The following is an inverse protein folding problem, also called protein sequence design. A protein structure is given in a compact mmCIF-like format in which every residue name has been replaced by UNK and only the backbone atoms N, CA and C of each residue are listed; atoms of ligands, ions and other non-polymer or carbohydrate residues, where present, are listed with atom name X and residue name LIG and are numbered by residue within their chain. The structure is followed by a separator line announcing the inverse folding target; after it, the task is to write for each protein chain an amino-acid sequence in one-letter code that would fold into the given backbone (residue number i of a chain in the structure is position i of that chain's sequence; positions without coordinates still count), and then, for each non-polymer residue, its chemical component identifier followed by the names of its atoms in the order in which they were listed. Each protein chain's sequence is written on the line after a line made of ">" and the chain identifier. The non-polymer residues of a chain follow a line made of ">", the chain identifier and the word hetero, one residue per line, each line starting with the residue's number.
data_IF_429684958732
#
_entry.id   IF_429684958732
#
_cell.length_a   1.000
_cell.length_b   1.000
_cell.length_c   1.000
_cell.angle_alpha   90.00
_cell.angle_beta   90.00
_cell.angle_gamma   90.00
#
_symmetry.space_group_name_H-M   'P 1'
#
loop_
_entity.id
_entity.type
_entity.pdbx_description
1 polymer ?
#
# COMPACT_ATOMS: atom_id res chain seq x y z
N UNK A 1 57.21 52.20 -2.76
CA UNK A 1 55.55 52.33 -2.08
C UNK A 1 54.89 52.02 -4.00
N UNK A 2 54.82 50.25 -3.33
CA UNK A 2 53.30 50.28 -3.69
C UNK A 2 52.55 51.05 -4.84
N UNK A 3 51.46 50.22 -5.31
CA UNK A 3 50.70 49.03 -5.21
C UNK A 3 50.08 48.54 -6.43
N UNK A 4 49.30 47.39 -6.26
CA UNK A 4 48.60 46.86 -7.31
C UNK A 4 47.61 47.12 -8.68
N UNK A 5 46.93 46.43 -9.09
CA UNK A 5 46.90 45.20 -9.63
C UNK A 5 46.14 44.78 -10.97
N UNK A 6 46.01 43.35 -11.88
CA UNK A 6 44.93 42.78 -12.11
C UNK A 6 45.14 41.80 -12.73
N UNK A 7 44.71 40.82 -12.50
CA UNK A 7 43.74 39.41 -13.34
C UNK A 7 45.06 38.23 -13.53
N UNK A 8 44.53 36.88 -13.40
CA UNK A 8 44.46 35.90 -14.05
C UNK A 8 44.02 34.52 -13.91
N UNK A 9 42.55 34.15 -14.09
CA UNK A 9 42.51 32.94 -13.63
C UNK A 9 43.13 31.40 -13.90
N UNK A 10 43.35 30.32 -12.97
CA UNK A 10 43.96 29.30 -13.28
C UNK A 10 42.91 28.38 -12.71
N UNK A 11 42.59 27.28 -13.35
CA UNK A 11 41.84 25.95 -12.90
C UNK A 11 42.35 25.22 -12.19
N UNK A 12 42.04 24.56 -11.21
CA UNK A 12 42.26 23.35 -10.77
C UNK A 12 42.68 22.17 -11.05
N UNK A 13 43.14 21.63 -10.59
CA UNK A 13 43.56 20.39 -10.83
C UNK A 13 43.17 19.07 -10.59
N UNK A 14 43.52 17.80 -11.32
CA UNK A 14 42.83 16.55 -10.95
C UNK A 14 42.12 15.98 -9.46
N UNK A 15 41.68 15.08 -9.20
CA UNK A 15 40.96 14.77 -7.78
C UNK A 15 42.16 13.27 -7.99
N UNK A 16 43.14 13.34 -7.11
CA UNK A 16 43.25 12.20 -6.39
C UNK A 16 42.82 11.33 -5.66
N UNK A 17 42.92 9.63 -5.86
CA UNK A 17 41.79 9.01 -5.12
C UNK A 17 42.77 8.47 -3.71
N UNK A 18 42.57 8.51 -2.34
CA UNK A 18 42.93 8.35 -1.36
C UNK A 18 43.03 6.75 -1.29
N UNK A 19 43.99 6.18 -0.51
CA UNK A 19 43.68 4.43 -0.07
C UNK A 19 43.42 4.52 0.79
N UNK A 20 42.99 2.74 0.67
CA UNK A 20 42.42 1.99 1.69
C UNK A 20 43.62 1.82 2.84
N UNK A 21 43.11 2.01 4.09
CA UNK A 21 43.68 1.10 5.22
C UNK A 21 43.79 2.12 6.62
N UNK A 22 43.33 0.70 7.51
CA UNK A 22 43.65 1.56 9.20
C UNK A 22 42.65 2.30 9.94
N UNK A 23 41.88 1.87 10.71
CA UNK A 23 41.14 2.39 11.44
C UNK A 23 40.84 1.38 12.61
N UNK A 24 41.20 0.90 13.22
CA UNK A 24 41.04 -0.19 14.36
C UNK A 24 40.19 0.27 15.41
N UNK A 25 39.47 -0.76 16.35
CA UNK A 25 38.93 -0.49 17.64
C UNK A 25 37.55 0.18 17.99
N UNK A 26 37.01 -0.13 17.97
CA UNK A 26 35.86 -0.26 19.49
C UNK A 26 34.32 -0.34 18.62
N UNK A 27 34.21 -1.88 18.80
CA UNK A 27 32.57 -2.15 18.68
C UNK A 27 32.47 -3.47 19.65
N UNK A 28 32.23 -4.02 20.82
CA UNK A 28 32.40 -4.96 21.54
C UNK A 28 30.61 -5.88 20.95
N UNK A 29 31.31 -6.57 19.57
CA UNK A 29 30.08 -7.34 18.96
C UNK A 29 30.28 -8.79 19.74
N UNK A 30 29.32 -9.05 20.61
CA UNK A 30 29.31 -10.30 21.34
C UNK A 30 28.85 -11.19 20.24
N UNK A 31 29.96 -12.07 20.31
CA UNK A 31 29.70 -13.80 18.95
C UNK A 31 28.36 -14.44 19.95
N UNK A 32 27.02 -14.87 19.27
CA UNK A 32 26.13 -15.45 20.08
C UNK A 32 26.75 -16.83 19.73
N UNK A 33 27.05 -17.88 21.02
CA UNK A 33 27.64 -18.99 20.37
C UNK A 33 26.48 -19.94 19.90
N UNK A 34 27.17 -20.39 18.81
CA UNK A 34 26.56 -21.61 18.00
C UNK A 34 25.91 -22.64 18.75
N UNK A 35 24.62 -23.28 18.40
CA UNK A 35 23.62 -24.33 19.54
C UNK A 35 22.36 -23.67 19.56
N UNK A 36 21.58 -24.01 18.98
CA UNK A 36 19.99 -23.79 19.59
C UNK A 36 19.29 -23.38 18.47
N UNK A 37 18.79 -24.02 17.89
CA UNK A 37 17.53 -24.19 16.69
C UNK A 37 16.38 -23.46 17.79
N UNK A 38 16.03 -22.33 17.98
CA UNK A 38 15.15 -21.79 18.73
C UNK A 38 13.70 -22.10 17.89
N UNK A 39 13.20 -23.08 17.95
CA UNK A 39 12.04 -23.27 17.75
C UNK A 39 11.15 -22.31 18.35
N UNK A 40 11.29 -20.78 18.08
CA UNK A 40 10.57 -19.62 18.56
C UNK A 40 9.42 -19.88 18.19
N UNK A 41 8.26 -19.92 18.61
CA UNK A 41 7.22 -19.77 18.36
C UNK A 41 6.44 -18.55 16.86
N UNK A 42 6.26 -19.68 15.34
CA UNK A 42 5.48 -18.71 14.44
C UNK A 42 4.27 -18.15 15.46
N UNK A 43 4.48 -17.30 16.06
CA UNK A 43 3.18 -16.49 16.63
C UNK A 43 3.40 -15.19 15.05
N UNK A 44 2.27 -15.16 14.38
CA UNK A 44 2.12 -14.12 13.29
C UNK A 44 3.11 -12.88 13.40
N UNK A 45 4.60 -13.09 12.87
CA UNK A 45 4.94 -12.05 13.51
C UNK A 45 4.86 -10.63 12.72
N UNK A 46 4.51 -10.93 11.56
CA UNK A 46 4.00 -10.15 10.48
C UNK A 46 1.95 -9.26 11.05
N UNK A 47 1.64 -9.90 11.69
CA UNK A 47 0.11 -9.81 12.22
C UNK A 47 0.20 -8.67 12.87
N UNK A 48 0.70 -8.93 14.37
CA UNK A 48 1.38 -8.10 15.37
C UNK A 48 2.03 -7.03 14.71
N UNK A 49 2.13 -6.42 13.24
CA UNK A 49 3.23 -5.28 13.01
C UNK A 49 2.83 -4.82 11.58
N UNK A 50 1.80 -5.27 11.11
CA UNK A 50 1.46 -4.50 9.69
C UNK A 50 -0.04 -4.81 9.43
N UNK A 51 -1.06 -3.87 9.34
CA UNK A 51 -1.95 -3.86 9.06
C UNK A 51 -2.30 -3.41 7.33
N UNK A 52 -2.76 -3.93 6.45
CA UNK A 52 -2.82 -3.87 5.17
C UNK A 52 -4.18 -2.38 4.82
N UNK A 53 -3.73 -1.64 4.03
CA UNK A 53 -4.86 -1.52 3.41
C UNK A 53 -5.16 -1.01 1.90
N UNK A 54 -6.06 -1.34 1.46
CA UNK A 54 -6.89 -1.30 0.38
C UNK A 54 -7.75 -0.41 -0.05
N UNK A 55 -7.75 0.63 -0.81
CA UNK A 55 -8.05 1.92 -1.05
C UNK A 55 -9.01 1.57 -2.45
N UNK A 56 -10.17 1.37 -2.18
CA UNK A 56 -10.87 1.52 -3.53
C UNK A 56 -12.06 2.26 -3.60
N UNK A 57 -12.59 2.70 -4.48
CA UNK A 57 -13.69 4.08 -4.93
C UNK A 57 -14.74 3.51 -5.90
N UNK A 58 -15.52 4.29 -6.85
CA UNK A 58 -16.28 3.96 -8.16
C UNK A 58 -15.62 3.62 -9.18
N UNK A 59 -15.79 2.58 -9.77
CA UNK A 59 -14.80 1.52 -11.14
C UNK A 59 -15.64 1.25 -11.94
N UNK A 60 -15.66 1.52 -13.55
CA UNK A 60 -16.65 0.92 -14.25
C UNK A 60 -16.97 -0.55 -14.07
N UNK A 61 -16.00 -1.19 -13.41
CA UNK A 61 -16.28 -2.74 -13.43
C UNK A 61 -17.51 -3.06 -12.34
N UNK A 62 -17.35 -2.01 -11.41
CA UNK A 62 -18.89 -2.18 -10.40
C UNK A 62 -20.02 -2.55 -11.28
N UNK A 63 -20.83 -3.47 -11.11
CA UNK A 63 -20.62 -4.29 -9.41
C UNK A 63 -19.81 -5.06 -9.48
N UNK A 64 -19.03 -6.03 -10.18
CA UNK A 64 -18.52 -6.61 -10.28
C UNK A 64 -17.61 -6.53 -9.27
N UNK A 65 -16.57 -8.14 -8.34
CA UNK A 65 -16.03 -7.85 -6.85
C UNK A 65 -14.69 -8.28 -7.81
N UNK A 66 -14.74 -9.38 -9.21
CA UNK A 66 -13.64 -10.02 -9.56
C UNK A 66 -12.28 -9.54 -9.36
N UNK A 67 -11.59 -8.10 -9.57
CA UNK A 67 -10.56 -7.85 -9.31
C UNK A 67 -9.98 -7.54 -8.38
N UNK A 68 -10.86 -7.20 -7.18
CA UNK A 68 -10.53 -6.98 -5.89
C UNK A 68 -10.41 -8.69 -5.90
N UNK A 69 -11.21 -9.40 -5.79
CA UNK A 69 -11.10 -10.96 -5.55
C UNK A 69 -9.89 -11.79 -6.24
N UNK A 70 -8.81 -11.19 -7.18
CA UNK A 70 -8.04 -11.64 -8.12
C UNK A 70 -6.97 -11.11 -7.14
N UNK A 71 -7.20 -9.91 -6.82
CA UNK A 71 -6.05 -8.76 -5.89
C UNK A 71 -5.83 -9.89 -4.97
N UNK A 72 -6.46 -10.23 -4.23
CA UNK A 72 -6.80 -10.27 -3.05
C UNK A 72 -6.21 -12.40 -2.65
N UNK A 73 -6.86 -12.65 -4.04
CA UNK A 73 -6.48 -14.31 -3.67
C UNK A 73 -4.60 -14.09 -4.24
N UNK A 74 -4.06 -13.22 -4.91
CA UNK A 74 -2.81 -13.51 -5.65
C UNK A 74 -1.81 -13.24 -4.14
N UNK A 75 -2.70 -12.35 -3.27
CA UNK A 75 -1.94 -11.64 -1.90
C UNK A 75 -1.79 -13.15 -0.82
N UNK A 76 -3.22 -13.77 -0.70
CA UNK A 76 -3.32 -15.10 -0.24
C UNK A 76 -2.22 -15.49 -0.25
N UNK A 77 -1.65 -16.04 -2.23
CA UNK A 77 -1.40 -17.15 -2.40
C UNK A 77 0.20 -17.11 -2.50
N UNK A 78 0.65 -15.87 -2.66
CA UNK A 78 2.00 -15.52 -2.97
C UNK A 78 3.20 -14.68 -2.04
N UNK A 79 2.00 -13.79 -1.06
CA UNK A 79 2.65 -13.40 0.14
C UNK A 79 2.78 -13.66 1.40
N UNK A 80 3.77 -15.26 1.36
CA UNK A 80 3.06 -15.72 2.85
C UNK A 80 3.48 -14.83 4.27
N UNK A 81 2.71 -15.14 5.48
CA UNK A 81 2.90 -14.08 6.19
C UNK A 81 1.62 -13.29 6.32
N UNK A 82 0.70 -12.72 5.12
CA UNK A 82 -0.31 -12.23 5.01
C UNK A 82 -1.83 -12.51 5.02
N UNK A 83 -1.86 -14.30 5.25
CA UNK A 83 -3.25 -14.55 5.30
C UNK A 83 -3.80 -13.85 6.48
N UNK A 84 -3.19 -13.88 7.81
CA UNK A 84 -3.68 -13.55 8.96
C UNK A 84 -3.30 -11.83 9.59
N UNK A 85 -3.32 -11.49 8.54
CA UNK A 85 -3.01 -9.48 8.80
C UNK A 85 -4.11 -9.46 8.99
N UNK A 86 -4.49 -8.03 9.90
CA UNK A 86 -5.19 -7.58 9.86
C UNK A 86 -5.18 -6.20 8.49
N UNK A 87 -6.29 -6.58 7.89
CA UNK A 87 -6.48 -5.72 6.58
C UNK A 87 -8.17 -5.11 6.56
N UNK A 88 -7.97 -3.37 6.09
CA UNK A 88 -8.92 -2.79 6.19
C UNK A 88 -8.89 -2.54 4.34
N UNK A 89 -10.36 -2.84 4.04
CA UNK A 89 -10.62 -2.14 2.40
C UNK A 89 -11.64 -1.14 2.63
N UNK A 90 -11.06 0.17 2.17
CA UNK A 90 -11.08 1.34 2.22
C UNK A 90 -12.03 1.79 1.02
N UNK A 91 -13.31 1.99 1.75
CA UNK A 91 -14.10 2.28 0.43
C UNK A 91 -14.44 3.71 0.12
N UNK A 92 -13.80 4.64 -0.53
CA UNK A 92 -14.26 5.92 -0.59
C UNK A 92 -15.39 5.96 -0.73
N UNK A 93 -15.66 7.40 -1.23
CA UNK A 93 -17.31 7.96 -1.30
C UNK A 93 -17.29 8.30 -3.06
N UNK A 94 -18.22 9.19 -3.11
CA UNK A 94 -18.60 9.92 -4.67
C UNK A 94 -19.37 11.20 -4.46
N UNK A 95 -19.51 11.65 -5.62
CA UNK A 95 -19.99 12.51 -5.64
C UNK A 95 -21.61 12.35 -6.83
N UNK A 96 -22.65 12.67 -6.79
CA UNK A 96 -23.75 12.37 -7.92
C UNK A 96 -23.36 13.45 -8.51
N UNK A 97 -23.67 13.06 -9.91
CA UNK A 97 -23.54 14.45 -11.48
C UNK A 97 -25.47 14.30 -11.92
N UNK A 98 -25.85 15.32 -11.94
CA UNK A 98 -26.98 15.57 -12.42
C UNK A 98 -27.27 15.41 -13.64
N UNK A 99 -25.84 15.83 -14.88
CA UNK A 99 -25.68 15.38 -15.66
C UNK A 99 -25.92 13.93 -16.78
N UNK A 100 -27.28 13.26 -17.13
CA UNK A 100 -27.74 12.38 -18.37
C UNK A 100 -26.62 12.31 -19.08
N UNK A 101 -25.45 12.11 -19.23
CA UNK A 101 -24.88 11.69 -20.72
C UNK A 101 -23.59 11.19 -21.10
N UNK A 102 -23.49 10.96 -21.81
CA UNK A 102 -21.33 10.21 -22.00
C UNK A 102 -20.30 11.45 -22.12
N UNK A 103 -20.55 12.66 -21.07
CA UNK A 103 -19.73 13.69 -20.73
C UNK A 103 -19.08 13.04 -19.69
N UNK A 104 -17.50 12.67 -20.35
CA UNK A 104 -16.48 12.47 -19.15
C UNK A 104 -17.14 13.12 -17.87
N UNK A 105 -17.36 12.83 -16.73
CA UNK A 105 -17.07 13.32 -15.92
C UNK A 105 -15.22 13.53 -15.20
N UNK A 106 -15.34 14.75 -15.01
CA UNK A 106 -13.92 15.06 -15.09
C UNK A 106 -13.22 14.15 -13.65
N UNK A 107 -11.91 13.70 -14.13
CA UNK A 107 -11.68 12.71 -12.99
C UNK A 107 -12.57 11.57 -12.12
N UNK A 108 -13.42 11.00 -12.76
CA UNK A 108 -13.77 9.71 -11.98
C UNK A 108 -14.82 9.95 -10.58
N UNK A 109 -14.71 10.86 -10.01
CA UNK A 109 -15.28 11.46 -9.15
C UNK A 109 -16.76 11.99 -8.98
N UNK A 110 -17.45 11.89 -10.16
CA UNK A 110 -18.57 12.35 -10.28
C UNK A 110 -19.54 11.23 -10.86
N UNK A 111 -20.64 10.23 -10.60
CA UNK A 111 -21.20 9.53 -11.18
C UNK A 111 -22.53 9.82 -11.33
N UNK A 112 -23.18 8.67 -12.02
CA UNK A 112 -24.51 9.01 -12.60
C UNK A 112 -25.19 8.02 -11.08
N UNK A 113 -26.27 8.23 -10.95
CA UNK A 113 -27.23 7.53 -9.91
C UNK A 113 -27.37 5.83 -10.18
N UNK A 114 -26.73 5.49 -11.18
CA UNK A 114 -26.91 3.78 -12.06
C UNK A 114 -25.39 3.71 -11.40
N UNK A 115 -24.46 4.35 -11.99
CA UNK A 115 -22.92 3.99 -11.32
C UNK A 115 -22.54 4.05 -9.58
N UNK A 116 -23.48 4.53 -9.15
CA UNK A 116 -24.09 4.58 -7.99
C UNK A 116 -24.44 3.10 -7.17
N UNK A 117 -25.57 2.93 -7.73
CA UNK A 117 -25.66 1.81 -7.00
C UNK A 117 -25.32 0.32 -7.37
N UNK A 118 -24.50 0.84 -8.61
CA UNK A 118 -23.69 -0.60 -9.17
C UNK A 118 -22.89 -0.38 -7.94
N UNK A 119 -22.20 1.02 -7.71
CA UNK A 119 -21.07 0.75 -6.64
C UNK A 119 -21.57 0.49 -5.02
N UNK A 120 -22.68 0.45 -4.57
CA UNK A 120 -23.88 -0.30 -3.41
C UNK A 120 -23.62 -1.41 -3.68
N UNK A 121 -23.73 -1.87 -4.92
CA UNK A 121 -23.66 -3.45 -5.39
C UNK A 121 -22.56 -4.08 -4.80
N UNK A 122 -21.46 -3.93 -5.04
CA UNK A 122 -20.08 -3.90 -5.06
C UNK A 122 -19.82 -4.16 -3.59
N UNK A 123 -20.14 -2.88 -3.00
CA UNK A 123 -19.75 -3.00 -1.23
C UNK A 123 -20.32 -4.29 -0.28
N UNK A 124 -22.03 -4.54 -0.70
CA UNK A 124 -22.75 -5.44 -0.17
C UNK A 124 -21.77 -6.54 -1.06
N UNK A 125 -21.31 -7.06 -1.95
CA UNK A 125 -20.76 -8.50 -2.32
C UNK A 125 -19.56 -8.40 -1.77
N UNK A 126 -18.74 -7.27 -1.38
CA UNK A 126 -17.75 -7.45 -0.51
C UNK A 126 -17.88 -7.36 1.04
N UNK A 127 -18.49 -7.03 1.78
CA UNK A 127 -19.32 -7.40 2.69
C UNK A 127 -19.57 -8.89 3.05
N UNK A 128 -20.81 -9.27 1.78
CA UNK A 128 -21.02 -11.04 2.10
C UNK A 128 -19.72 -11.66 1.90
N UNK A 129 -18.95 -11.31 1.06
CA UNK A 129 -17.52 -12.30 1.03
C UNK A 129 -16.90 -12.44 2.44
N UNK A 130 -17.06 -11.28 3.24
CA UNK A 130 -16.34 -11.06 4.44
C UNK A 130 -17.17 -12.03 5.67
N UNK A 131 -18.52 -11.26 5.34
CA UNK A 131 -19.19 -12.16 6.58
C UNK A 131 -19.47 -13.76 5.90
N UNK A 132 -19.37 -14.22 5.03
CA UNK A 132 -19.25 -15.78 4.83
C UNK A 132 -17.76 -16.50 4.83
N UNK A 133 -16.82 -15.55 5.25
CA UNK A 133 -15.82 -15.89 5.88
C UNK A 133 -14.87 -16.86 4.38
N UNK A 134 -15.32 -15.79 3.15
CA UNK A 134 -14.23 -16.20 2.41
C UNK A 134 -12.77 -16.05 2.40
N UNK A 135 -11.89 -16.74 2.09
CA UNK A 135 -10.65 -17.29 2.66
C UNK A 135 -9.67 -16.08 2.07
N UNK A 136 -10.42 -15.75 0.58
CA UNK A 136 -8.99 -14.29 0.38
C UNK A 136 -9.56 -13.43 1.10
N UNK A 137 -10.58 -13.42 1.85
CA UNK A 137 -10.84 -11.75 2.71
C UNK A 137 -10.75 -12.18 3.90
N UNK A 138 -10.19 -12.84 4.82
CA UNK A 138 -9.61 -13.51 6.07
C UNK A 138 -9.04 -12.39 6.65
N UNK A 139 -9.37 -12.00 7.46
CA UNK A 139 -9.47 -10.92 8.52
C UNK A 139 -9.27 -9.30 7.87
N UNK A 140 -10.19 -9.01 6.84
CA UNK A 140 -10.77 -8.11 6.48
C UNK A 140 -11.66 -6.89 7.01
N UNK A 141 -11.80 -5.95 7.32
CA UNK A 141 -13.07 -5.18 7.64
C UNK A 141 -13.34 -4.27 6.53
N UNK A 142 -14.35 -3.85 6.39
CA UNK A 142 -14.75 -2.28 5.69
C UNK A 142 -14.76 -1.36 6.50
N UNK A 143 -13.84 0.01 5.79
CA UNK A 143 -14.71 1.30 6.05
C UNK A 143 -14.82 1.54 4.95
N UNK A 144 -16.15 2.39 4.72
CA UNK A 144 -16.85 2.98 4.11
C UNK A 144 -16.72 4.32 4.27
N UNK A 145 -16.96 5.44 3.53
CA UNK A 145 -16.97 6.87 3.61
C UNK A 145 -18.17 7.65 3.06
N UNK A 146 -18.77 8.18 3.57
CA UNK A 146 -20.20 8.69 2.98
C UNK A 146 -20.32 9.85 2.19
N UNK A 147 -18.63 10.37 1.94
CA UNK A 147 -18.51 11.15 0.62
C UNK A 147 -17.12 10.54 0.07
N UNK A 148 -17.14 11.52 -1.08
CA UNK A 148 -15.55 11.51 -1.64
C UNK A 148 -14.98 12.13 -1.20
N UNK A 149 -13.76 11.84 -0.29
CA UNK A 149 -12.59 12.27 0.09
C UNK A 149 -11.19 12.43 -0.62
N UNK A 150 -11.18 11.71 -1.53
CA UNK A 150 -10.11 11.42 -2.02
C UNK A 150 -8.63 10.57 -1.76
N UNK A 151 -8.40 10.01 -2.02
CA UNK A 151 -7.14 8.99 -1.47
C UNK A 151 -6.30 9.51 -0.19
N UNK A 152 -5.78 10.13 -0.59
CA UNK A 152 -5.13 10.88 0.81
C UNK A 152 -5.72 11.19 2.27
N UNK A 153 -6.78 12.03 2.05
CA UNK A 153 -7.62 11.88 2.82
C UNK A 153 -8.87 11.23 3.52
N UNK A 154 -9.13 10.20 2.65
CA UNK A 154 -9.30 8.81 3.22
C UNK A 154 -8.63 7.79 3.54
N UNK A 155 -7.36 7.81 3.24
CA UNK A 155 -6.29 6.79 3.89
C UNK A 155 -5.98 7.85 5.79
N UNK A 156 -6.69 8.57 5.62
CA UNK A 156 -6.26 9.44 7.28
C UNK A 156 -7.32 9.00 7.99
N UNK A 157 -8.51 8.27 7.51
CA UNK A 157 -9.31 7.77 8.24
C UNK A 157 -8.85 6.01 8.44
N UNK A 158 -8.49 5.66 7.60
CA UNK A 158 -8.08 4.31 7.64
C UNK A 158 -7.02 4.27 8.94
N UNK A 159 -6.18 5.20 8.58
CA UNK A 159 -4.64 5.10 9.97
C UNK A 159 -5.79 5.11 11.18
N UNK A 160 -6.63 5.77 11.34
CA UNK A 160 -7.36 5.79 12.72
C UNK A 160 -7.53 4.78 13.33
N UNK A 161 -7.99 3.69 12.47
CA UNK A 161 -8.10 2.10 13.03
C UNK A 161 -7.03 1.09 12.69
N UNK A 162 -5.79 1.59 12.20
CA UNK A 162 -4.55 0.72 12.25
C UNK A 162 -4.01 1.10 13.97
N UNK A 163 -3.78 -0.42 14.56
CA UNK A 163 -2.81 -0.61 15.77
C UNK A 163 -1.20 -1.14 15.73
N UNK A 164 -1.32 -1.44 14.64
CA UNK A 164 -0.07 -1.89 14.40
C UNK A 164 0.62 -0.92 14.19
N UNK A 165 2.28 -1.47 14.04
CA UNK A 165 3.31 -0.42 13.89
C UNK A 165 3.46 0.15 12.10
N UNK A 166 3.77 -0.48 11.59
CA UNK A 166 3.56 -0.37 10.01
C UNK A 166 1.81 -0.38 9.29
N UNK A 167 2.23 -0.28 7.96
CA UNK A 167 1.03 0.26 7.34
C UNK A 167 1.26 -0.35 5.81
N UNK A 168 0.62 -1.34 5.26
CA UNK A 168 1.08 -1.82 3.63
C UNK A 168 -0.02 -1.73 3.13
N UNK A 169 -0.07 0.01 2.23
CA UNK A 169 -1.01 -0.08 1.01
C UNK A 169 -0.79 -0.74 -0.39
N UNK A 170 -1.98 -1.11 -0.70
CA UNK A 170 -1.68 -2.48 -1.82
C UNK A 170 -3.75 -1.49 -2.76
N UNK A 171 -2.81 -1.81 -4.04
CA UNK A 171 -4.01 -0.89 -4.50
C UNK A 171 -5.03 -2.51 -4.83
N UNK A 172 -6.57 -2.17 -5.22
CA UNK A 172 -7.67 -3.40 -5.10
C UNK A 172 -7.53 -4.10 -6.82
N UNK A 173 -6.38 -3.62 -7.78
CA UNK A 173 -6.67 -3.62 -9.09
C UNK A 173 -4.95 -4.32 -9.68
N UNK A 174 -4.42 -4.45 -8.47
CA UNK A 174 -2.93 -4.70 -9.26
C UNK A 174 -2.70 -6.05 -8.22
N UNK A 175 -2.79 -6.82 -9.20
CA UNK A 175 -2.34 -8.53 -8.67
C UNK A 175 -1.19 -8.27 -8.37
N UNK A 176 -0.27 -8.88 -7.00
CA UNK A 176 1.08 -9.03 -6.78
C UNK A 176 1.73 -9.90 -7.65
N UNK A 177 1.54 -10.94 -8.47
CA UNK A 177 1.82 -12.10 -9.00
C UNK A 177 0.77 -12.61 -10.01
N UNK A 178 1.02 -12.15 -11.45
CA UNK A 178 0.62 -13.20 -12.03
C UNK A 178 1.33 -14.72 -12.52
N UNK A 179 0.84 -15.92 -12.86
CA UNK A 179 1.74 -16.71 -13.75
C UNK A 179 1.77 -16.15 -14.70
N UNK A 180 2.65 -15.65 -15.82
CA UNK A 180 2.64 -15.84 -17.11
C UNK A 180 2.47 -17.17 -17.19
N UNK A 181 1.49 -17.30 -18.12
CA UNK A 181 1.24 -18.06 -18.63
C UNK A 181 1.90 -19.67 -18.90
N UNK A 182 2.25 -20.88 -18.92
CA UNK A 182 2.77 -21.35 -19.74
C UNK A 182 1.90 -21.81 -21.12
#
# INVERSE_FOLDING_TARGET
>A
VSSKPTGLMQEPAPHEKRPFEEAGEEYGGRVPPEGGIREKEEKNALGDKVTMIMATSPVKSNPSTELLEQTMRSIRLFCKGTQKLPKIILCDGYTLTTQTGQGTARKGRRITREKAEDYKEYLRRIQAHIDEGNANFEGCKMLILPKLHGFGLAMQEAIKLVKTPYILVAQHDRAFISRGED
#
